data_IF_617650543202
#
_entry.id   IF_617650543202
#
_cell.length_a   1.000
_cell.length_b   1.000
_cell.length_c   1.000
_cell.angle_alpha   90.00
_cell.angle_beta   90.00
_cell.angle_gamma   90.00
#
_symmetry.space_group_name_H-M   'P 1'
#
loop_
_entity.id
_entity.type
_entity.pdbx_description
1 polymer ?
#
# COMPACT_ATOMS: atom_id res chain seq x y z
N UNK A 1 16.07 1.19 16.26
CA UNK A 1 16.39 -0.45 15.77
C UNK A 1 16.28 -0.69 16.89
N UNK A 2 15.36 -2.03 17.06
CA UNK A 2 15.94 -2.56 18.48
C UNK A 2 16.56 -4.13 18.21
N UNK A 3 17.22 -4.42 19.43
CA UNK A 3 18.20 -5.66 19.54
C UNK A 3 16.98 -6.39 19.79
N UNK A 4 17.22 -8.22 18.86
CA UNK A 4 16.25 -9.36 19.13
C UNK A 4 16.46 -9.94 19.72
N UNK A 5 17.02 -9.85 21.09
CA UNK A 5 17.29 -10.98 21.79
C UNK A 5 17.19 -12.38 21.85
N UNK A 6 15.73 -12.61 21.82
CA UNK A 6 14.75 -13.58 21.62
C UNK A 6 15.05 -14.35 20.48
N UNK A 7 15.26 -13.58 19.34
CA UNK A 7 15.45 -14.22 18.05
C UNK A 7 17.09 -14.76 17.84
N UNK A 8 17.87 -13.98 18.69
CA UNK A 8 19.30 -14.16 18.27
C UNK A 8 19.65 -15.30 18.84
N UNK A 9 18.92 -15.78 20.29
CA UNK A 9 19.05 -16.58 20.94
C UNK A 9 19.10 -18.39 20.16
N UNK A 10 17.44 -18.05 19.41
CA UNK A 10 16.83 -18.93 18.88
C UNK A 10 17.71 -19.61 17.87
N UNK A 11 18.27 -18.55 16.87
CA UNK A 11 19.22 -18.83 15.71
C UNK A 11 20.68 -19.24 15.69
N UNK A 12 20.94 -19.57 17.42
CA UNK A 12 22.22 -19.81 17.27
C UNK A 12 23.52 -18.69 17.55
N UNK A 13 23.57 -17.90 18.59
CA UNK A 13 24.43 -17.00 19.21
C UNK A 13 25.63 -16.44 17.94
N UNK A 14 25.29 -16.59 16.59
CA UNK A 14 26.87 -16.36 15.44
C UNK A 14 26.49 -14.66 14.78
N UNK A 15 25.29 -14.15 15.26
CA UNK A 15 25.07 -12.81 14.81
C UNK A 15 23.84 -12.03 15.33
N UNK A 16 24.35 -10.77 15.97
CA UNK A 16 23.39 -9.76 16.59
C UNK A 16 21.57 -9.32 15.54
N UNK A 17 21.14 -9.93 16.06
CA UNK A 17 19.64 -9.47 15.18
C UNK A 17 19.22 -8.18 15.22
N UNK A 18 19.00 -7.33 14.77
CA UNK A 18 17.98 -6.00 14.97
C UNK A 18 17.53 -5.95 13.61
N UNK A 19 15.73 -5.93 14.96
CA UNK A 19 14.69 -5.71 14.20
C UNK A 19 14.66 -4.18 14.03
N UNK A 20 14.44 -3.79 12.86
CA UNK A 20 13.50 -2.57 12.60
C UNK A 20 12.12 -2.85 13.48
N UNK A 21 11.69 -2.20 14.08
CA UNK A 21 10.12 -1.71 14.56
C UNK A 21 9.62 -0.75 13.11
N UNK A 22 8.66 -1.68 12.60
CA UNK A 22 7.79 -1.05 11.05
C UNK A 22 7.71 0.70 11.65
N UNK A 23 8.11 1.37 11.65
CA UNK A 23 7.99 2.85 11.91
C UNK A 23 7.36 3.76 10.61
N UNK A 24 6.69 3.15 9.97
CA UNK A 24 6.11 3.67 8.78
C UNK A 24 4.67 3.27 8.59
N UNK A 25 3.76 4.62 8.42
CA UNK A 25 2.11 4.54 9.07
C UNK A 25 1.62 3.52 7.59
N UNK A 26 2.65 3.19 6.27
CA UNK A 26 1.84 2.44 5.76
C UNK A 26 2.76 1.39 5.02
N UNK A 27 3.44 0.87 5.45
CA UNK A 27 4.45 -0.12 5.47
C UNK A 27 5.31 0.31 4.58
N UNK A 28 6.28 0.85 4.73
CA UNK A 28 7.41 1.63 4.21
C UNK A 28 7.29 1.22 2.49
N UNK A 29 7.51 -0.12 2.24
CA UNK A 29 7.94 -0.30 0.96
C UNK A 29 6.92 -0.21 -0.40
N UNK A 30 5.14 0.12 0.38
CA UNK A 30 4.91 -0.20 -0.74
C UNK A 30 4.83 1.61 -0.95
N UNK A 31 4.35 2.39 -0.79
CA UNK A 31 4.79 3.80 -0.44
C UNK A 31 5.64 4.66 -1.28
N UNK A 32 6.90 3.69 -1.15
CA UNK A 32 8.36 4.51 -1.78
C UNK A 32 7.50 3.87 -3.30
N UNK A 33 6.93 2.65 -3.76
CA UNK A 33 7.20 2.37 -5.13
C UNK A 33 5.70 3.71 -5.69
N UNK A 34 4.91 3.42 -5.04
CA UNK A 34 3.55 4.29 -5.32
C UNK A 34 3.71 5.88 -5.21
N UNK A 35 4.93 6.26 -4.61
CA UNK A 35 5.01 7.54 -4.89
C UNK A 35 6.42 8.09 -6.37
N UNK A 36 6.96 6.65 -6.64
CA UNK A 36 7.89 6.97 -8.04
C UNK A 36 6.87 6.94 -8.83
N UNK A 37 5.93 5.77 -8.62
CA UNK A 37 5.17 5.73 -9.55
C UNK A 37 4.11 7.39 -9.87
N UNK A 38 3.62 7.58 -9.22
CA UNK A 38 2.83 8.71 -9.00
C UNK A 38 3.98 10.30 -9.68
N UNK A 39 4.88 10.32 -9.13
CA UNK A 39 6.24 11.18 -9.52
C UNK A 39 5.91 11.01 -11.11
N UNK A 40 6.54 9.66 -11.55
CA UNK A 40 6.77 9.47 -12.86
C UNK A 40 5.23 9.74 -14.07
N UNK A 41 3.70 9.54 -13.26
CA UNK A 41 2.40 9.68 -13.72
C UNK A 41 2.58 11.58 -14.28
N UNK A 42 3.38 12.14 -13.15
CA UNK A 42 2.64 14.13 -13.10
C UNK A 42 3.91 13.85 -14.64
N UNK A 43 5.36 13.74 -14.45
CA UNK A 43 6.30 13.97 -15.16
C UNK A 43 5.78 13.51 -16.61
N UNK A 44 5.23 12.46 -16.90
CA UNK A 44 4.32 12.20 -18.14
C UNK A 44 3.39 12.74 -18.64
N UNK A 45 3.15 14.18 -18.04
CA UNK A 45 1.85 14.95 -17.99
C UNK A 45 0.40 14.29 -17.48
N UNK A 46 0.43 13.28 -17.00
CA UNK A 46 -1.03 12.75 -17.16
C UNK A 46 -1.42 12.68 -15.62
N UNK A 47 -2.94 13.02 -15.60
CA UNK A 47 -3.86 13.73 -14.31
C UNK A 47 -4.46 12.16 -13.58
N UNK A 48 -4.42 11.34 -13.75
CA UNK A 48 -5.07 9.66 -13.37
C UNK A 48 -3.67 9.07 -12.97
N UNK A 49 -4.11 8.61 -11.83
CA UNK A 49 -3.71 6.90 -11.54
C UNK A 49 -4.33 5.76 -11.48
N UNK A 50 -4.22 4.88 -11.97
CA UNK A 50 -5.07 3.86 -11.47
C UNK A 50 -4.31 2.63 -10.98
N UNK A 51 -4.83 1.60 -10.07
CA UNK A 51 -4.19 0.43 -9.15
C UNK A 51 -5.58 0.02 -8.72
N UNK A 52 -4.66 -1.56 -8.88
CA UNK A 52 -5.59 -2.87 -8.55
C UNK A 52 -5.28 -3.05 -6.65
N UNK A 53 -6.05 -4.02 -6.04
CA UNK A 53 -5.81 -3.99 -4.68
C UNK A 53 -6.61 -5.08 -4.41
N UNK A 54 -6.08 -6.32 -3.58
CA UNK A 54 -6.60 -7.00 -3.09
C UNK A 54 -6.89 -7.11 -1.25
N UNK A 55 -5.86 -7.07 -0.64
CA UNK A 55 -5.95 -6.95 0.74
C UNK A 55 -5.89 -4.99 1.14
N UNK A 56 -5.91 -4.20 0.02
CA UNK A 56 -5.81 -2.78 0.23
C UNK A 56 -5.07 -1.96 0.82
N UNK A 57 -3.71 -2.72 1.05
CA UNK A 57 -1.90 -1.86 1.50
C UNK A 57 -2.36 -0.94 0.23
N UNK A 58 -1.85 -1.84 -0.83
CA UNK A 58 -1.04 -1.19 -1.83
C UNK A 58 -2.40 -0.17 -2.45
N UNK A 59 -3.44 0.07 -2.13
CA UNK A 59 -4.41 0.88 -2.61
C UNK A 59 -4.28 2.12 -2.08
N UNK A 60 -4.27 1.77 -0.23
CA UNK A 60 -4.18 2.97 0.31
C UNK A 60 -2.57 3.49 0.08
N UNK A 61 -1.57 3.22 -0.15
CA UNK A 61 -0.71 3.65 -0.19
C UNK A 61 -0.21 4.55 -1.90
N UNK A 62 -1.28 4.33 -2.75
CA UNK A 62 -1.55 5.21 -3.89
C UNK A 62 -2.22 5.97 -3.84
N UNK A 63 -3.23 5.49 -2.60
CA UNK A 63 -4.52 6.53 -2.75
C UNK A 63 -3.82 7.93 -1.69
N UNK A 64 -2.86 7.75 -0.76
CA UNK A 64 -1.97 8.61 -0.15
C UNK A 64 -0.86 9.47 -1.36
N UNK A 65 -0.09 8.56 -2.14
CA UNK A 65 0.57 9.05 -2.63
C UNK A 65 -0.18 10.18 -4.31
N UNK A 66 -1.01 10.04 -4.38
CA UNK A 66 -2.03 10.87 -5.47
C UNK A 66 -2.40 12.54 -4.91
N UNK A 67 -2.57 11.63 -3.43
CA UNK A 67 -3.28 13.02 -2.61
C UNK A 67 -1.74 14.15 -2.64
N UNK A 68 -0.64 13.85 -2.52
CA UNK A 68 0.78 14.87 -2.28
C UNK A 68 0.40 15.71 -3.94
N UNK A 69 -0.02 15.22 -5.08
CA UNK A 69 0.82 15.20 -6.26
C UNK A 69 -1.01 15.71 -7.17
N UNK A 70 -2.05 15.99 -6.56
CA UNK A 70 -2.51 16.41 -6.93
C UNK A 70 -3.55 15.51 -8.30
N UNK A 71 -3.20 14.08 -7.89
CA UNK A 71 -3.63 13.20 -9.40
C UNK A 71 -4.83 12.82 -8.96
N UNK A 72 -5.99 12.32 -9.75
CA UNK A 72 -6.33 11.61 -9.70
C UNK A 72 -6.42 10.09 -9.69
N UNK A 73 -7.67 9.31 -8.43
CA UNK A 73 -7.31 7.75 -8.20
C UNK A 73 -8.17 7.05 -8.15
N UNK A 74 -8.27 6.20 -9.12
CA UNK A 74 -8.95 5.04 -9.26
C UNK A 74 -8.49 3.67 -8.68
N UNK A 75 -8.82 3.10 -7.88
CA UNK A 75 -8.61 1.79 -7.06
C UNK A 75 -9.45 0.72 -7.23
N UNK A 76 -9.39 -0.06 -8.38
CA UNK A 76 -10.09 -1.58 -8.69
C UNK A 76 -9.76 -2.42 -7.68
N UNK A 77 -10.78 -3.37 -7.13
CA UNK A 77 -10.86 -4.10 -5.80
C UNK A 77 -11.69 -5.11 -6.18
N UNK A 78 -11.68 -6.49 -6.08
CA UNK A 78 -12.47 -7.44 -5.62
C UNK A 78 -13.70 -7.45 -4.69
N UNK A 79 -14.63 -7.53 -5.28
CA UNK A 79 -15.83 -7.08 -4.44
C UNK A 79 -15.72 -8.00 -3.24
N UNK A 80 -15.77 -9.05 -3.32
CA UNK A 80 -15.74 -9.93 -1.96
C UNK A 80 -14.63 -9.16 -1.12
N UNK A 81 -13.08 -8.86 -1.62
CA UNK A 81 -11.91 -8.09 -0.94
C UNK A 81 -12.25 -6.84 -0.30
N UNK A 82 -13.28 -5.88 -1.06
CA UNK A 82 -14.01 -4.85 -0.59
C UNK A 82 -14.94 -5.26 0.62
N UNK A 83 -15.65 -6.56 0.92
CA UNK A 83 -16.55 -6.47 1.77
C UNK A 83 -15.28 -7.44 3.30
N UNK A 84 -14.37 -8.04 2.99
CA UNK A 84 -13.56 -8.18 3.75
C UNK A 84 -12.60 -7.19 4.63
N UNK A 85 -12.57 -6.50 3.50
CA UNK A 85 -11.48 -5.39 3.79
C UNK A 85 -11.90 -3.65 4.06
N UNK A 86 -13.45 -3.53 4.28
CA UNK A 86 -13.79 -2.36 4.56
C UNK A 86 -12.96 -1.27 5.31
N UNK A 87 -12.33 -1.39 6.37
CA UNK A 87 -11.45 -0.67 7.13
C UNK A 87 -10.18 0.14 5.80
N UNK A 88 -9.68 -0.82 4.94
CA UNK A 88 -8.74 -0.20 4.04
C UNK A 88 -9.55 0.25 2.62
N UNK A 89 -10.74 0.45 2.45
CA UNK A 89 -11.65 0.74 1.64
C UNK A 89 -11.97 2.07 1.73
N UNK A 90 -12.68 2.33 3.24
CA UNK A 90 -13.06 3.67 3.99
C UNK A 90 -11.95 4.30 3.41
N UNK A 91 -10.40 4.06 4.07
CA UNK A 91 -9.37 4.99 4.36
C UNK A 91 -8.78 5.53 2.72
N UNK A 92 -8.92 4.89 1.83
CA UNK A 92 -8.37 4.78 0.31
C UNK A 92 -10.15 5.98 -0.35
N UNK A 93 -11.09 5.80 0.32
CA UNK A 93 -12.21 6.59 0.45
C UNK A 93 -11.74 8.06 0.79
N UNK A 94 -11.38 7.95 2.17
CA UNK A 94 -11.48 8.98 2.92
C UNK A 94 -9.56 9.82 2.54
N UNK A 95 -8.71 9.40 1.59
CA UNK A 95 -7.87 9.61 0.78
C UNK A 95 -8.45 10.45 -0.86
N UNK A 96 -9.59 10.14 -0.96
CA UNK A 96 -10.21 10.63 -1.91
C UNK A 96 -9.66 9.71 -3.24
N UNK A 97 -9.34 8.77 -3.05
CA UNK A 97 -10.10 7.73 -4.30
C UNK A 97 -10.82 7.22 -4.05
N UNK A 98 -11.11 7.17 -5.51
CA UNK A 98 -12.49 6.07 -6.01
C UNK A 98 -12.16 4.37 -6.21
N UNK A 99 -12.88 3.79 -5.36
CA UNK A 99 -12.57 2.60 -5.49
C UNK A 99 -13.74 1.85 -5.69
N UNK A 100 -13.78 0.89 -6.82
CA UNK A 100 -14.39 0.36 -8.15
C UNK A 100 -14.54 -1.38 -7.73
N UNK A 101 -15.66 -1.78 -7.13
CA UNK A 101 -15.46 -3.04 -7.33
C UNK A 101 -15.22 -3.86 -8.36
N UNK A 102 -14.89 -5.16 -8.79
CA UNK A 102 -14.83 -5.61 -9.71
C UNK A 102 -14.98 -6.94 -9.17
N UNK A 103 -16.24 -6.93 -10.19
CA UNK A 103 -17.93 -8.14 -10.17
C UNK A 103 -16.99 -9.15 -11.25
N UNK A 104 -16.25 -9.43 -11.89
CA UNK A 104 -15.79 -10.50 -12.70
C UNK A 104 -13.93 -10.49 -13.19
N UNK A 105 -13.60 -11.23 -12.73
CA UNK A 105 -12.16 -11.22 -12.82
C UNK A 105 -11.86 -12.79 -12.36
N UNK A 106 -11.36 -13.58 -12.88
CA UNK A 106 -10.79 -15.25 -12.41
C UNK A 106 -9.54 -14.47 -11.23
N UNK A 107 -9.51 -14.58 -10.22
CA UNK A 107 -8.52 -14.95 -9.05
C UNK A 107 -7.24 -16.18 -9.80
N UNK A 108 -6.38 -15.69 -10.53
CA UNK A 108 -5.60 -16.30 -10.62
C UNK A 108 -4.76 -16.76 -9.27
#
# INVERSE_FOLDING_TARGET
>A
MYFAERLTNLLGRSKNLFKKRRSHSYRAHKINNTIGSALLTQRMGKKRVIAETGAGQHGVATATARLFLGLECDVFMGEEDMKRQALNVFRMRLLGANVIPVTSGTGL
#
